data_IF_463946982751
#
_entry.id   IF_463946982751
#
_cell.length_a   1.000
_cell.length_b   1.000
_cell.length_c   1.000
_cell.angle_alpha   90.00
_cell.angle_beta   90.00
_cell.angle_gamma   90.00
#
_symmetry.space_group_name_H-M   'P 1'
#
loop_
_entity.id
_entity.type
_entity.pdbx_description
1 polymer ?
#
# COMPACT_ATOMS: atom_id res chain seq x y z
N UNK A 1 -10.85 -0.31 -15.10
CA UNK A 1 -11.23 -0.71 -13.77
C UNK A 1 -12.27 -2.22 -13.67
N UNK A 2 -13.11 -2.64 -14.77
CA UNK A 2 -13.80 -3.92 -15.12
C UNK A 2 -12.69 -4.91 -14.82
N UNK A 3 -11.72 -4.82 -15.74
CA UNK A 3 -10.45 -5.69 -15.79
C UNK A 3 -9.78 -5.75 -14.11
N UNK A 4 -9.67 -4.83 -13.46
CA UNK A 4 -9.31 -5.13 -12.07
C UNK A 4 -10.08 -6.04 -10.68
N UNK A 5 -11.75 -6.08 -11.53
CA UNK A 5 -12.62 -6.41 -10.27
C UNK A 5 -12.54 -7.96 -10.25
N UNK A 6 -12.02 -8.33 -11.42
CA UNK A 6 -11.89 -10.36 -11.20
C UNK A 6 -10.91 -10.64 -10.14
N UNK A 7 -9.50 -9.47 -9.92
CA UNK A 7 -8.38 -9.60 -9.16
C UNK A 7 -8.55 -9.09 -7.59
N UNK A 8 -9.71 -8.61 -7.26
CA UNK A 8 -10.14 -8.15 -6.12
C UNK A 8 -10.95 -9.71 -5.55
N UNK A 9 -10.16 -10.11 -4.08
CA UNK A 9 -10.52 -10.96 -3.63
C UNK A 9 -11.90 -10.81 -2.73
N UNK A 10 -13.05 -11.37 -3.74
CA UNK A 10 -14.37 -10.82 -3.41
C UNK A 10 -14.62 -11.73 -2.33
N UNK A 11 -15.04 -11.25 -0.63
CA UNK A 11 -15.89 -12.34 -0.08
C UNK A 11 -14.75 -12.73 0.94
N UNK A 12 -13.90 -11.93 0.68
CA UNK A 12 -12.10 -12.09 1.68
C UNK A 12 -12.37 -10.99 2.60
N UNK A 13 -11.87 -11.37 3.93
CA UNK A 13 -11.82 -10.45 5.16
C UNK A 13 -11.06 -9.15 4.57
N UNK A 14 -9.76 -9.53 3.70
CA UNK A 14 -9.00 -8.18 3.62
C UNK A 14 -9.09 -8.21 2.00
N UNK A 15 -9.42 -7.03 1.50
CA UNK A 15 -9.10 -7.07 -0.03
C UNK A 15 -7.97 -6.12 -0.39
N UNK A 16 -6.92 -7.03 -0.80
CA UNK A 16 -5.35 -6.65 -1.18
C UNK A 16 -5.20 -6.62 -2.42
N UNK A 17 -4.96 -5.98 -3.38
CA UNK A 17 -4.37 -6.46 -4.59
C UNK A 17 -2.80 -5.39 -4.96
N UNK A 18 -1.92 -6.28 -5.39
CA UNK A 18 -0.55 -6.26 -5.69
C UNK A 18 -0.76 -5.89 -7.19
N UNK A 19 -0.45 -5.07 -8.11
CA UNK A 19 -0.60 -4.30 -9.56
C UNK A 19 0.56 -3.74 -9.99
N UNK A 20 1.12 -4.22 -10.93
CA UNK A 20 2.19 -3.36 -11.95
C UNK A 20 1.35 -2.54 -13.05
N UNK A 21 0.28 -2.74 -13.25
CA UNK A 21 -0.76 -2.46 -14.22
C UNK A 21 -1.73 -1.25 -13.47
N UNK A 22 -1.44 -0.09 -14.35
CA UNK A 22 -2.00 1.22 -13.81
C UNK A 22 -3.73 1.31 -14.90
N UNK A 23 -4.87 0.66 -14.16
CA UNK A 23 -5.83 0.89 -15.28
C UNK A 23 -5.99 1.71 -15.32
N UNK A 24 -6.82 2.63 -16.79
CA UNK A 24 -6.89 3.72 -16.97
C UNK A 24 -8.65 4.12 -16.46
N UNK A 25 -8.19 5.66 -15.46
CA UNK A 25 -9.10 6.13 -14.50
C UNK A 25 -9.19 5.72 -13.21
N UNK A 26 -8.01 5.01 -12.75
CA UNK A 26 -7.77 4.70 -11.58
C UNK A 26 -6.18 5.63 -11.44
N UNK A 27 -6.33 6.08 -9.94
CA UNK A 27 -5.40 7.41 -9.57
C UNK A 27 -4.60 6.77 -8.54
N UNK A 28 -3.15 6.56 -8.70
CA UNK A 28 -2.44 6.38 -8.15
C UNK A 28 -1.62 6.64 -7.11
N UNK A 29 -1.68 6.69 -5.56
CA UNK A 29 -2.03 8.16 -4.73
C UNK A 29 0.08 7.96 -4.66
N UNK A 30 0.65 9.11 -4.57
CA UNK A 30 1.89 9.20 -4.44
C UNK A 30 2.09 9.14 -3.10
N UNK A 31 2.21 8.00 -2.34
CA UNK A 31 1.73 8.19 -1.07
C UNK A 31 3.96 8.49 -0.32
N UNK A 32 4.54 8.09 -1.33
CA UNK A 32 6.06 8.40 -0.87
C UNK A 32 6.69 9.93 -0.96
N UNK A 33 5.78 11.06 -1.60
CA UNK A 33 5.92 11.85 -2.21
C UNK A 33 5.43 12.98 -0.52
N UNK A 34 4.30 12.48 -0.63
CA UNK A 34 2.90 12.92 0.10
C UNK A 34 3.41 13.00 1.66
N UNK A 35 4.03 11.63 2.38
CA UNK A 35 4.43 11.28 3.59
C UNK A 35 6.13 12.10 3.72
N UNK A 36 6.75 12.32 3.11
CA UNK A 36 7.92 13.10 3.10
C UNK A 36 7.93 13.72 2.46
N UNK A 37 6.67 15.59 2.17
CA UNK A 37 6.30 16.22 2.67
C UNK A 37 5.98 16.66 4.01
N UNK A 38 4.79 16.10 4.39
CA UNK A 38 3.97 16.13 5.54
C UNK A 38 4.98 16.21 6.56
N UNK A 39 6.31 15.26 6.84
CA UNK A 39 7.33 15.01 7.96
C UNK A 39 8.31 15.90 7.92
N UNK A 40 8.51 16.04 6.74
CA UNK A 40 9.57 16.90 6.41
C UNK A 40 10.42 18.29 7.19
N UNK A 41 9.58 18.72 7.84
CA UNK A 41 9.79 19.65 9.12
C UNK A 41 10.32 19.08 10.45
N UNK A 42 9.73 17.86 10.44
CA UNK A 42 9.91 16.73 11.87
C UNK A 42 10.95 15.43 11.76
N UNK A 43 11.91 15.57 10.49
CA UNK A 43 12.58 15.28 10.52
C UNK A 43 13.32 14.72 11.45
N UNK A 44 13.62 15.71 12.20
CA UNK A 44 15.17 15.98 13.41
C UNK A 44 14.06 15.66 14.99
N UNK A 45 12.95 15.28 15.05
CA UNK A 45 12.14 15.56 16.82
C UNK A 45 11.78 14.39 16.59
N UNK A 46 11.74 14.12 17.78
CA UNK A 46 11.91 12.91 18.36
C UNK A 46 10.73 12.22 18.33
N UNK A 47 9.47 12.79 18.05
CA UNK A 47 8.04 12.58 17.91
C UNK A 47 7.85 12.21 16.26
N UNK A 48 9.54 11.98 15.70
CA UNK A 48 9.05 11.98 14.29
C UNK A 48 8.25 10.68 13.84
N UNK A 49 8.28 9.40 14.53
CA UNK A 49 6.98 8.27 14.39
C UNK A 49 5.54 8.37 14.35
N UNK A 50 5.64 9.18 15.79
CA UNK A 50 4.11 9.65 15.86
C UNK A 50 3.58 10.72 14.84
N UNK A 51 4.53 11.45 14.22
CA UNK A 51 3.76 12.52 13.03
C UNK A 51 3.88 11.77 12.18
N UNK A 52 4.31 10.85 11.66
CA UNK A 52 4.43 10.03 10.81
C UNK A 52 3.42 8.95 10.61
N UNK A 53 3.01 8.55 11.66
CA UNK A 53 1.25 7.71 11.82
C UNK A 53 0.21 8.75 11.81
N UNK A 54 0.59 9.69 12.03
CA UNK A 54 -0.38 10.48 12.32
C UNK A 54 -0.76 11.35 10.77
N UNK A 55 0.37 11.73 10.24
CA UNK A 55 0.05 11.96 8.82
C UNK A 55 -0.34 10.86 7.71
N UNK A 56 0.25 9.83 8.12
CA UNK A 56 0.07 8.34 7.41
C UNK A 56 -1.82 8.24 6.93
N UNK A 57 -2.49 8.07 8.37
CA UNK A 57 -3.58 7.64 8.47
C UNK A 57 -4.74 8.94 7.89
N UNK A 58 -3.94 10.44 8.06
CA UNK A 58 -4.87 11.42 7.26
C UNK A 58 -4.24 11.52 5.83
N UNK A 59 -3.37 11.15 5.24
CA UNK A 59 -3.09 10.78 3.66
C UNK A 59 -3.87 9.74 3.03
N UNK A 60 -3.88 8.85 3.97
CA UNK A 60 -5.17 7.27 3.60
C UNK A 60 -6.48 7.71 3.18
N UNK A 61 -6.93 8.19 4.54
CA UNK A 61 -8.41 8.84 4.30
C UNK A 61 -8.76 10.04 3.42
N UNK A 62 -7.74 10.83 3.16
CA UNK A 62 -8.20 12.02 2.30
C UNK A 62 -8.40 11.46 0.80
N UNK A 63 -7.59 10.23 0.73
CA UNK A 63 -7.36 9.83 -0.64
C UNK A 63 -8.27 8.54 -1.24
N UNK A 64 -9.00 8.56 -0.14
CA UNK A 64 -10.13 6.76 -0.54
C UNK A 64 -11.03 7.57 -1.54
N UNK A 65 -11.05 6.69 -2.90
CA UNK A 65 -11.84 7.38 -4.26
C UNK A 65 -13.30 5.71 -4.19
N UNK A 66 -14.21 6.14 -5.00
CA UNK A 66 -15.18 5.50 -5.12
C UNK A 66 -15.61 5.27 -6.44
N UNK A 67 -15.60 3.67 -6.38
CA UNK A 67 -15.82 3.22 -8.01
C UNK A 67 -17.00 2.56 -7.66
N UNK A 68 -18.00 2.83 -8.73
CA UNK A 68 -19.48 1.81 -8.94
C UNK A 68 -19.19 0.11 -8.96
N UNK A 69 -17.91 -0.43 -9.58
CA UNK A 69 -17.16 -1.50 -9.55
C UNK A 69 -16.89 -2.16 -8.36
N UNK A 70 -15.82 -1.19 -8.15
CA UNK A 70 -15.06 -2.16 -6.61
C UNK A 70 -15.75 -1.54 -5.16
N UNK A 71 -16.09 -0.41 -5.17
CA UNK A 71 -16.62 0.13 -4.27
C UNK A 71 -15.69 1.12 -3.44
N UNK A 72 -15.16 1.57 -2.76
CA UNK A 72 -14.72 2.36 -1.94
C UNK A 72 -12.93 1.90 -1.31
N UNK A 73 -12.50 2.66 -2.68
CA UNK A 73 -10.63 2.04 -3.00
C UNK A 73 -9.52 2.67 -2.22
N UNK A 74 -8.44 2.27 -2.32
CA UNK A 74 -7.28 3.41 -2.33
C UNK A 74 -6.25 3.09 -3.30
N UNK A 75 -5.62 3.49 -4.22
CA UNK A 75 -4.49 3.16 -5.31
C UNK A 75 -3.20 4.06 -4.64
N UNK A 76 -2.04 2.99 -4.26
CA UNK A 76 -0.82 3.54 -3.56
C UNK A 76 0.16 3.33 -4.56
N UNK A 77 1.29 4.25 -4.68
CA UNK A 77 2.69 3.98 -4.61
C UNK A 77 3.36 4.61 -4.27
N UNK A 78 4.99 4.28 -4.63
CA UNK A 78 5.71 5.04 -4.10
C UNK A 78 6.17 4.69 -2.62
N UNK A 79 5.93 3.50 -2.18
CA UNK A 79 5.66 3.02 -0.67
C UNK A 79 6.98 2.76 0.01
N UNK A 80 8.41 3.13 -0.65
CA UNK A 80 9.43 2.82 -0.60
C UNK A 80 9.71 3.59 0.96
N UNK A 81 9.19 5.06 1.68
CA UNK A 81 9.22 5.34 2.56
C UNK A 81 8.73 4.81 3.71
N UNK A 82 7.58 3.95 3.65
CA UNK A 82 7.00 3.40 4.40
C UNK A 82 7.62 2.60 5.05
N UNK A 83 9.06 1.70 4.66
CA UNK A 83 9.58 0.96 4.79
C UNK A 83 11.19 1.49 6.14
N UNK A 84 11.04 2.56 6.12
CA UNK A 84 12.02 3.41 6.64
C UNK A 84 12.09 2.94 8.18
N UNK A 85 13.23 2.58 9.11
CA UNK A 85 13.05 2.54 10.22
C UNK A 85 13.14 3.14 11.30
N UNK A 86 13.25 4.71 10.64
CA UNK A 86 13.02 5.66 11.55
C UNK A 86 11.58 5.60 11.79
N UNK A 87 10.70 5.71 11.26
CA UNK A 87 9.06 6.18 10.87
C UNK A 87 8.65 5.16 11.82
N UNK A 88 9.05 4.22 12.41
CA UNK A 88 8.87 3.12 12.88
C UNK A 88 7.25 3.05 12.86
N UNK A 89 6.86 2.58 11.27
CA UNK A 89 5.48 1.89 11.47
C UNK A 89 5.41 0.48 10.99
N UNK A 90 4.11 0.31 11.73
CA UNK A 90 3.63 -1.40 11.36
C UNK A 90 2.96 -1.45 10.49
N UNK A 91 3.88 -1.65 8.89
CA UNK A 91 2.88 -1.98 7.53
C UNK A 91 1.97 -3.36 7.58
N UNK A 92 2.63 -4.56 8.30
CA UNK A 92 1.91 -5.47 8.08
C UNK A 92 0.25 -4.75 9.03
N UNK A 93 0.18 -4.29 10.11
CA UNK A 93 -0.79 -3.75 10.60
C UNK A 93 -1.61 -2.85 9.98
N UNK A 94 -0.63 -2.39 9.23
CA UNK A 94 -1.34 -1.29 8.41
C UNK A 94 -2.07 -1.16 7.16
N UNK A 95 -1.81 -2.54 6.38
CA UNK A 95 -2.03 -3.00 5.59
C UNK A 95 -3.18 -3.82 5.80
N UNK A 96 -3.46 -4.92 6.60
CA UNK A 96 -4.11 -5.48 7.50
C UNK A 96 -5.37 -4.70 7.30
N UNK A 97 -5.23 -3.30 8.12
CA UNK A 97 -6.33 -2.33 8.30
C UNK A 97 -7.04 -1.81 7.06
N UNK A 98 -6.06 -1.66 6.26
CA UNK A 98 -6.39 -0.56 4.82
C UNK A 98 -7.45 -1.69 4.28
N UNK A 99 -7.20 -2.89 4.09
CA UNK A 99 -7.44 -3.70 3.02
C UNK A 99 -9.17 -4.51 3.69
N UNK A 100 -9.17 -4.34 5.05
CA UNK A 100 -10.24 -5.03 5.73
C UNK A 100 -11.00 -3.44 5.58
N UNK A 101 -10.88 -2.30 5.44
CA UNK A 101 -11.42 -0.92 5.18
C UNK A 101 -11.98 -0.60 4.18
N UNK A 102 -11.02 -0.73 3.15
CA UNK A 102 -11.49 -0.63 1.94
C UNK A 102 -10.49 -1.61 0.82
N UNK A 103 -11.10 -1.38 -0.36
CA UNK A 103 -10.18 -2.12 -1.45
C UNK A 103 -9.04 -1.34 -1.80
N UNK A 104 -7.46 -1.95 -0.89
CA UNK A 104 -6.16 -1.60 -1.10
C UNK A 104 -5.22 -1.79 -2.24
N UNK A 105 -5.01 -1.44 -2.99
CA UNK A 105 -4.37 -1.48 -4.65
C UNK A 105 -2.87 -0.58 -4.04
N UNK A 106 -1.78 -1.82 -4.50
CA UNK A 106 -0.45 -1.14 -4.23
C UNK A 106 0.06 -2.02 -5.81
N UNK A 107 1.20 -0.52 -6.12
CA UNK A 107 1.64 -0.51 -7.19
C UNK A 107 2.96 -2.02 -6.85
N UNK A 108 3.18 -2.77 -7.37
CA UNK A 108 3.97 -3.38 -6.92
C UNK A 108 5.72 -3.61 -7.75
N UNK A 109 5.54 -2.67 -8.91
CA UNK A 109 6.61 -2.74 -9.83
C UNK A 109 8.31 -2.64 -8.81
N UNK A 110 7.96 -2.06 -7.69
CA UNK A 110 9.48 -2.31 -7.17
C UNK A 110 9.92 -2.87 -6.16
N UNK A 111 9.07 -4.14 -5.97
CA UNK A 111 9.34 -4.80 -4.96
C UNK A 111 8.63 -6.21 -5.83
N UNK A 112 8.72 -7.45 -5.20
CA UNK A 112 8.53 -8.52 -5.11
C UNK A 112 7.63 -9.70 -4.24
N UNK A 113 6.73 -10.24 -4.35
CA UNK A 113 6.04 -11.41 -3.31
C UNK A 113 6.61 -13.01 -3.62
N UNK A 114 7.25 -13.29 -2.57
CA UNK A 114 7.67 -15.01 -2.53
C UNK A 114 7.00 -15.59 -1.41
N UNK A 115 6.79 -17.21 -1.72
CA UNK A 115 6.10 -17.70 0.23
C UNK A 115 5.58 -16.53 0.96
N UNK A 116 4.68 -15.71 0.26
CA UNK A 116 3.59 -14.43 0.89
C UNK A 116 4.32 -13.33 1.90
N UNK A 117 5.36 -12.84 1.35
CA UNK A 117 6.19 -12.02 1.84
C UNK A 117 6.49 -10.83 0.94
N UNK A 118 6.01 -9.74 0.74
CA UNK A 118 6.36 -8.58 -0.17
C UNK A 118 7.77 -8.70 0.17
N UNK A 119 8.78 -7.74 -0.42
CA UNK A 119 9.79 -7.41 -0.08
C UNK A 119 10.70 -6.57 -1.30
N UNK A 120 10.48 -5.25 -0.89
CA UNK A 120 10.71 -3.93 -1.49
C UNK A 120 12.21 -4.38 -2.10
N UNK A 121 12.21 -3.37 -3.51
CA UNK A 121 13.18 -3.84 -4.29
C UNK A 121 13.38 -5.38 -4.91
N UNK A 122 12.72 -6.12 -4.82
CA UNK A 122 13.19 -7.60 -5.29
C UNK A 122 14.20 -8.33 -4.62
N UNK A 123 14.55 -7.47 -3.35
CA UNK A 123 15.72 -8.35 -2.46
C UNK A 123 15.09 -8.82 -1.67
N UNK A 124 15.31 -10.57 -1.00
CA UNK A 124 14.47 -11.23 -0.42
C UNK A 124 15.13 -10.83 1.23
N UNK A 125 16.81 -10.71 0.97
CA UNK A 125 17.77 -10.85 2.28
C UNK A 125 17.07 -9.20 2.87
N UNK A 126 16.67 -7.93 2.22
CA UNK A 126 16.20 -7.13 2.63
C UNK A 126 15.42 -7.00 4.27
N UNK A 127 15.48 -6.12 4.93
CA UNK A 127 14.59 -5.99 5.83
C UNK A 127 13.27 -5.41 5.61
N UNK A 128 13.12 -4.86 4.52
CA UNK A 128 12.32 -3.61 3.94
C UNK A 128 11.29 -4.92 3.13
N UNK A 129 10.32 -5.89 4.07
CA UNK A 129 9.47 -6.66 3.94
C UNK A 129 8.08 -6.75 4.70
N UNK A 130 7.40 -6.87 4.15
CA UNK A 130 5.70 -7.55 4.90
C UNK A 130 5.37 -9.09 4.47
N UNK A 131 5.42 -9.45 6.00
CA UNK A 131 4.59 -10.73 5.92
C UNK A 131 3.21 -10.67 5.62
N UNK A 132 2.56 -11.22 4.59
CA UNK A 132 0.92 -11.69 4.06
C UNK A 132 0.62 -12.86 4.59
N UNK A 133 1.22 -14.08 4.79
CA UNK A 133 0.97 -15.02 5.15
C UNK A 133 -0.66 -14.88 5.80
N UNK A 134 -1.08 -13.65 6.82
CA UNK A 134 -2.46 -13.97 7.02
C UNK A 134 -3.30 -12.71 6.68
N UNK A 135 -2.78 -12.04 5.32
CA UNK A 135 -4.00 -10.98 4.76
C UNK A 135 -4.14 -11.94 3.20
N UNK A 136 -5.36 -11.70 3.00
CA UNK A 136 -5.87 -12.30 1.96
C UNK A 136 -5.92 -11.52 0.71
N UNK A 137 -4.80 -11.91 -0.36
CA UNK A 137 -4.35 -10.93 -1.62
C UNK A 137 -4.41 -11.46 -2.62
N UNK A 138 -4.04 -10.77 -3.39
CA UNK A 138 -4.01 -11.26 -4.94
C UNK A 138 -3.41 -10.22 -5.87
N UNK A 139 -2.03 -11.06 -6.98
CA UNK A 139 -1.20 -10.29 -8.03
C UNK A 139 -2.08 -10.42 -9.26
N UNK A 140 -1.78 -9.07 -9.84
CA UNK A 140 -2.14 -8.75 -10.98
C UNK A 140 -1.13 -8.38 -11.79
N UNK A 141 -0.34 -9.16 -12.89
CA UNK A 141 1.22 -8.60 -13.54
C UNK A 141 0.24 -8.39 -15.12
N UNK A 142 0.92 -7.17 -15.49
CA UNK A 142 0.46 -6.76 -16.95
C UNK A 142 1.32 -7.56 -17.60
N UNK A 143 0.36 -8.39 -18.83
CA UNK A 143 0.57 -9.47 -19.49
C UNK A 143 0.84 -8.97 -20.94
N UNK A 144 2.42 -8.60 -21.36
CA UNK A 144 2.50 -8.57 -22.88
C UNK A 144 2.45 -9.04 -23.33
#
# INVERSE_FOLDING_TARGET
MKILKQYIPTGARHKLLFTSHHAEGMNFVDIGALLARAIESSLSNRHLSFVAEEELEKIIKANVCHSFEIGDYIAIRNIGILFEPALRLDLHAKFSTWSKAYVLIVDSTEGTIQKDIFYLAGDTDSSYRINLSDISYKIHYDEI
#
